data_IF_167077718834
#
_entry.id   IF_167077718834
#
_cell.length_a   1.000
_cell.length_b   1.000
_cell.length_c   1.000
_cell.angle_alpha   90.00
_cell.angle_beta   90.00
_cell.angle_gamma   90.00
#
_symmetry.space_group_name_H-M   'P 1'
#
loop_
_entity.id
_entity.type
_entity.pdbx_description
1 polymer ?
#
# COMPACT_ATOMS: atom_id res chain seq x y z
N UNK A 1 3.04 11.25 7.05
CA UNK A 1 2.45 10.25 6.87
C UNK A 1 1.48 11.17 5.57
N UNK A 2 0.98 9.96 4.44
CA UNK A 2 0.25 10.48 3.24
C UNK A 2 -0.01 9.44 2.20
N UNK A 3 -1.34 9.39 1.39
CA UNK A 3 -2.06 8.51 0.56
C UNK A 3 -2.09 8.79 -0.64
N UNK A 4 -1.72 7.89 -1.50
CA UNK A 4 -2.06 8.02 -3.47
C UNK A 4 -3.20 7.20 -3.50
N UNK A 5 -4.31 7.59 -4.19
CA UNK A 5 -5.18 6.92 -5.32
C UNK A 5 -6.34 6.99 -4.51
N UNK A 6 -6.89 7.85 -3.53
CA UNK A 6 -8.05 7.79 -2.47
C UNK A 6 -9.02 7.89 -3.59
N UNK A 7 -8.94 8.85 -4.88
CA UNK A 7 -10.40 9.54 -5.66
C UNK A 7 -10.60 8.36 -7.14
N UNK A 8 -9.43 7.22 -7.11
CA UNK A 8 -9.35 6.38 -8.10
C UNK A 8 -10.66 5.61 -8.42
N UNK A 9 -10.58 5.17 -9.37
CA UNK A 9 -12.21 3.98 -9.80
C UNK A 9 -11.90 2.94 -9.91
N UNK A 10 -9.98 2.65 -9.49
CA UNK A 10 -9.62 1.35 -9.99
C UNK A 10 -8.14 1.00 -9.31
N UNK A 11 -7.65 0.48 -8.72
CA UNK A 11 -6.39 0.12 -7.97
C UNK A 11 -6.17 0.31 -6.26
N UNK A 12 -5.30 -0.15 -5.54
CA UNK A 12 -5.47 0.42 -4.08
C UNK A 12 -5.03 1.59 -3.65
N UNK A 13 -5.67 2.44 -2.68
CA UNK A 13 -4.84 3.41 -2.11
C UNK A 13 -3.59 2.64 -1.72
N UNK A 14 -2.59 3.33 -1.53
CA UNK A 14 -1.56 3.25 -1.22
C UNK A 14 -1.23 4.34 -0.10
N UNK A 15 -0.98 3.68 1.20
CA UNK A 15 -0.04 4.47 2.41
C UNK A 15 1.34 4.75 2.58
N UNK A 16 1.63 5.66 3.01
CA UNK A 16 3.07 5.78 3.62
C UNK A 16 3.18 6.35 4.94
N UNK A 17 4.42 6.16 5.37
CA UNK A 17 4.87 6.58 6.57
C UNK A 17 5.98 6.55 7.15
N UNK A 18 6.64 7.77 7.18
CA UNK A 18 8.20 7.83 8.03
C UNK A 18 8.58 8.34 9.01
N UNK A 19 9.85 8.44 9.07
CA UNK A 19 9.96 9.01 9.82
C UNK A 19 11.50 9.20 10.13
N UNK A 20 11.90 10.61 10.57
CA UNK A 20 13.83 10.89 10.33
C UNK A 20 13.91 11.75 11.86
N UNK A 21 15.09 11.81 11.95
CA UNK A 21 15.68 12.93 13.01
C UNK A 21 15.54 14.30 11.70
N UNK A 22 15.43 15.61 12.42
CA UNK A 22 15.18 16.96 11.98
C UNK A 22 16.59 17.31 10.98
N UNK A 23 17.12 16.70 11.99
CA UNK A 23 19.27 17.44 11.28
C UNK A 23 19.76 16.87 10.79
N UNK A 24 19.25 15.87 11.22
CA UNK A 24 19.81 14.45 9.63
C UNK A 24 19.15 14.69 8.55
N UNK A 25 17.89 14.92 8.32
CA UNK A 25 16.64 15.22 7.20
C UNK A 25 17.77 16.21 6.60
N UNK A 26 17.94 17.51 6.64
CA UNK A 26 18.41 18.81 6.57
C UNK A 26 19.54 18.43 5.87
N UNK A 27 20.73 17.53 6.22
CA UNK A 27 21.88 17.46 5.38
C UNK A 27 21.69 16.41 4.44
N UNK A 28 20.21 15.65 3.93
CA UNK A 28 20.81 14.72 3.22
C UNK A 28 20.47 15.80 1.96
N UNK A 29 20.81 15.09 0.77
CA UNK A 29 20.84 15.73 -0.81
C UNK A 29 19.08 15.89 -1.59
N UNK A 30 19.01 14.88 -0.80
CA UNK A 30 17.16 14.85 -1.53
C UNK A 30 16.20 15.89 -0.73
N UNK A 31 16.39 16.43 0.08
CA UNK A 31 15.80 17.59 1.26
C UNK A 31 15.30 18.58 0.03
N UNK A 32 16.33 19.14 -0.03
CA UNK A 32 15.68 20.51 -0.81
C UNK A 32 15.14 20.41 -2.33
N UNK A 33 14.98 19.49 -2.89
CA UNK A 33 14.15 18.51 -3.88
C UNK A 33 12.57 18.38 -3.30
N UNK A 34 12.58 18.25 -2.37
CA UNK A 34 11.18 17.63 -1.71
C UNK A 34 10.11 18.87 -1.96
N UNK A 35 8.89 18.32 -2.67
CA UNK A 35 7.79 19.14 -3.15
C UNK A 35 6.58 18.32 -3.06
N UNK A 36 5.47 18.66 -3.41
CA UNK A 36 3.91 17.96 -3.90
C UNK A 36 4.28 17.08 -4.59
N UNK A 37 4.28 15.74 -4.71
CA UNK A 37 4.58 14.43 -5.46
C UNK A 37 3.69 15.06 -6.66
N UNK A 38 2.69 15.66 -7.01
CA UNK A 38 2.08 16.12 -8.20
C UNK A 38 2.64 17.20 -8.75
N UNK A 39 3.42 18.12 -8.24
CA UNK A 39 4.03 19.15 -8.89
C UNK A 39 5.46 18.70 -9.76
N UNK A 40 6.10 17.50 -8.70
CA UNK A 40 7.17 17.18 -9.38
C UNK A 40 7.04 16.30 -10.94
N UNK A 41 7.92 16.24 -11.66
CA UNK A 41 8.01 15.53 -12.84
C UNK A 41 8.12 14.23 -12.38
N UNK A 42 7.60 12.91 -13.50
CA UNK A 42 7.72 11.04 -12.86
C UNK A 42 9.19 11.15 -12.78
N UNK A 43 9.77 11.86 -13.86
CA UNK A 43 11.92 11.59 -13.32
C UNK A 43 12.33 12.08 -11.78
N UNK A 44 11.92 12.65 -11.39
CA UNK A 44 12.36 13.42 -9.88
C UNK A 44 11.75 12.97 -9.36
N UNK A 45 10.39 12.32 -9.46
CA UNK A 45 9.58 11.73 -8.44
C UNK A 45 10.30 10.21 -7.98
N UNK A 46 11.00 9.77 -9.68
CA UNK A 46 11.35 8.46 -9.39
C UNK A 46 12.91 8.43 -8.56
N UNK A 47 13.62 9.63 -9.17
CA UNK A 47 15.00 9.78 -8.67
C UNK A 47 14.46 10.01 -6.74
N UNK A 48 14.16 10.87 -6.26
CA UNK A 48 13.55 11.08 -5.07
C UNK A 48 13.03 9.50 -4.11
N UNK A 49 12.04 9.41 -4.32
CA UNK A 49 12.13 7.72 -4.25
C UNK A 49 12.82 6.80 -3.92
N UNK A 50 14.04 6.94 -4.93
CA UNK A 50 15.41 5.77 -5.19
C UNK A 50 15.82 6.45 -3.60
N UNK A 51 16.78 7.86 -3.72
CA UNK A 51 17.01 8.52 -2.84
C UNK A 51 16.34 8.05 -1.20
N UNK A 52 14.97 8.05 -0.94
CA UNK A 52 14.35 7.94 0.19
C UNK A 52 15.00 6.48 0.52
N UNK A 53 14.57 5.93 0.11
CA UNK A 53 14.51 4.10 0.01
C UNK A 53 16.37 3.74 0.69
N UNK A 54 17.08 4.02 -0.14
CA UNK A 54 18.59 4.56 0.09
C UNK A 54 18.97 4.89 1.40
N UNK A 55 18.20 5.72 1.72
CA UNK A 55 18.62 6.27 3.27
C UNK A 55 18.31 5.82 4.42
N UNK A 56 19.01 5.77 5.31
CA UNK A 56 18.87 5.34 6.51
C UNK A 56 17.69 5.64 7.39
N UNK A 57 16.61 5.94 6.88
CA UNK A 57 14.87 6.17 7.12
C UNK A 57 14.31 5.06 7.28
N UNK A 58 13.41 5.08 8.74
CA UNK A 58 12.23 4.47 8.95
C UNK A 58 10.92 4.57 8.15
N UNK A 59 10.61 4.02 7.19
CA UNK A 59 9.76 4.04 6.22
C UNK A 59 8.43 2.74 5.88
N UNK A 60 7.52 2.85 5.89
CA UNK A 60 6.40 1.87 5.91
C UNK A 60 5.27 2.26 4.42
N UNK A 61 5.45 1.55 3.59
CA UNK A 61 4.55 1.62 2.50
C UNK A 61 3.12 0.39 3.02
N UNK A 62 2.17 1.24 2.62
CA UNK A 62 1.16 0.22 2.80
C UNK A 62 0.26 0.14 1.67
N UNK A 63 -0.49 -1.45 1.33
CA UNK A 63 -1.15 -0.91 0.13
C UNK A 63 -2.68 -1.73 0.39
N UNK A 64 -3.32 -0.93 -0.06
CA UNK A 64 -5.21 -1.32 0.83
C UNK A 64 -5.58 -1.44 -0.39
N UNK A 65 -5.92 -2.42 -0.93
CA UNK A 65 -6.57 -3.36 -2.34
C UNK A 65 -8.50 -2.74 -2.20
N UNK A 66 -8.86 -2.82 -3.56
CA UNK A 66 -10.67 -2.17 -3.61
C UNK A 66 -11.50 -3.14 -3.22
N UNK A 67 -10.71 -4.71 -2.36
CA UNK A 67 -11.91 -5.48 -2.03
C UNK A 67 -12.19 -4.74 -0.56
N UNK A 68 -10.83 -4.47 0.63
CA UNK A 68 -10.94 -3.67 1.35
C UNK A 68 -11.63 -2.22 1.12
N UNK A 69 -11.36 -1.47 0.32
CA UNK A 69 -11.77 -0.49 0.21
C UNK A 69 -13.49 -0.52 -0.19
N UNK A 70 -14.08 -0.97 -0.54
CA UNK A 70 -15.78 -1.67 -1.07
C UNK A 70 -16.03 -2.21 0.57
N UNK A 71 -15.59 -2.88 1.09
CA UNK A 71 -16.06 -3.42 2.15
C UNK A 71 -16.09 -2.41 3.34
N UNK A 72 -14.78 -1.53 3.55
CA UNK A 72 -15.08 -0.52 5.01
C UNK A 72 -15.43 0.92 4.40
N UNK A 73 -15.37 0.91 2.89
CA UNK A 73 -15.26 2.75 2.47
C UNK A 73 -13.70 3.16 2.85
N UNK A 74 -13.82 4.66 1.52
CA UNK A 74 -11.95 4.99 1.27
C UNK A 74 -11.65 5.36 2.75
N UNK A 75 -12.68 6.06 3.38
CA UNK A 75 -12.04 7.01 4.47
C UNK A 75 -11.55 6.14 5.45
N UNK A 76 -12.64 4.67 6.16
CA UNK A 76 -12.22 3.78 7.09
C UNK A 76 -10.78 2.85 6.24
N UNK A 77 -10.56 2.58 4.97
CA UNK A 77 -10.10 2.01 4.25
C UNK A 77 -8.15 2.72 4.56
N UNK A 78 -8.48 3.62 4.85
CA UNK A 78 -7.44 4.65 4.05
C UNK A 78 -6.64 5.32 5.63
N UNK A 79 -7.60 4.98 6.79
CA UNK A 79 -7.45 5.18 8.31
C UNK A 79 -6.47 3.89 8.35
N UNK A 80 -7.03 2.62 8.02
CA UNK A 80 -6.44 1.49 8.39
C UNK A 80 -5.11 1.64 8.02
N UNK A 81 -5.05 2.25 6.37
CA UNK A 81 -3.72 2.06 5.83
C UNK A 81 -2.53 3.32 6.74
N UNK A 82 -3.07 4.12 7.34
CA UNK A 82 -2.14 4.92 8.15
C UNK A 82 -1.61 4.06 9.15
N UNK A 83 -2.77 3.53 10.20
CA UNK A 83 -2.60 2.60 11.07
C UNK A 83 -1.25 1.79 11.25
N UNK A 84 -1.69 0.88 10.44
CA UNK A 84 -0.67 -0.03 9.62
C UNK A 84 0.87 0.58 8.88
N UNK A 85 0.79 1.87 8.44
CA UNK A 85 2.03 2.17 8.14
C UNK A 85 2.92 3.42 8.63
N UNK A 86 2.59 3.31 10.37
CA UNK A 86 3.20 4.02 11.20
C UNK A 86 4.60 3.71 11.18
N UNK A 87 5.46 4.49 11.31
CA UNK A 87 6.93 3.63 11.24
C UNK A 87 7.30 3.67 12.46
N UNK A 88 8.43 2.89 13.02
CA UNK A 88 8.69 2.01 14.05
C UNK A 88 10.18 2.46 14.04
N UNK A 89 10.77 2.98 15.33
CA UNK A 89 10.10 3.34 16.18
C UNK A 89 9.07 4.59 16.14
N UNK A 90 8.00 4.47 17.27
CA UNK A 90 7.14 5.58 17.09
C UNK A 90 7.67 7.08 17.09
N UNK A 91 7.33 8.17 16.41
CA UNK A 91 7.80 10.01 16.28
C UNK A 91 6.89 11.08 16.78
N UNK A 92 6.97 11.19 17.96
CA UNK A 92 6.35 12.83 18.21
C UNK A 92 7.07 13.55 18.27
N UNK A 93 6.16 14.57 17.06
CA UNK A 93 4.85 14.20 16.78
C UNK A 93 5.02 13.72 14.96
N UNK A 94 3.83 13.06 14.79
CA UNK A 94 3.42 12.28 13.68
C UNK A 94 2.58 13.54 13.31
N UNK A 95 3.00 13.59 12.11
CA UNK A 95 1.91 14.07 10.94
C UNK A 95 1.33 13.54 9.61
N UNK A 96 0.00 13.71 9.98
CA UNK A 96 -1.00 13.09 8.91
C UNK A 96 -1.38 14.35 7.73
N UNK A 97 -1.59 13.83 6.70
CA UNK A 97 -1.97 14.66 5.68
C UNK A 97 -3.58 14.57 5.21
N UNK A 98 -4.03 15.76 5.55
CA UNK A 98 -5.62 15.90 4.99
C UNK A 98 -6.38 16.27 6.43
N UNK A 99 -7.45 15.98 6.69
CA UNK A 99 -8.70 16.25 7.98
C UNK A 99 -8.85 15.07 9.22
N UNK A 100 -8.41 14.05 8.35
CA UNK A 100 -8.93 12.98 9.36
C UNK A 100 -7.52 12.12 9.92
N UNK A 101 -7.06 11.29 11.22
CA UNK A 101 -6.43 10.92 11.82
C UNK A 101 -7.06 9.26 12.76
N UNK A 102 -6.51 8.51 12.50
CA UNK A 102 -6.89 7.36 13.43
C UNK A 102 -6.83 7.35 14.56
N UNK A 103 -7.75 6.61 15.19
CA UNK A 103 -8.21 7.33 16.82
C UNK A 103 -7.15 6.55 17.92
N UNK A 104 -6.36 5.66 16.87
CA UNK A 104 -5.09 4.76 17.75
C UNK A 104 -3.82 5.65 17.93
N UNK A 105 -3.93 6.41 17.04
CA UNK A 105 -2.79 7.61 16.76
C UNK A 105 -2.92 8.57 17.64
N UNK A 106 -2.69 8.75 18.72
CA UNK A 106 -3.20 9.47 19.61
C UNK A 106 -2.41 11.01 19.43
N UNK A 107 -1.10 10.85 18.85
CA UNK A 107 0.06 12.02 19.00
C UNK A 107 -0.06 12.53 17.29
N UNK A 108 -0.80 11.93 16.60
CA UNK A 108 -0.88 12.23 15.25
C UNK A 108 -1.65 13.86 15.02
N UNK A 109 -1.32 14.60 13.73
CA UNK A 109 -1.84 15.30 13.81
C UNK A 109 -2.20 15.99 12.31
N UNK A 110 -3.98 16.17 11.86
CA UNK A 110 -4.09 16.21 10.38
C UNK A 110 -3.59 17.75 10.06
N UNK A 111 -3.00 17.80 8.76
CA UNK A 111 -2.22 18.99 8.17
C UNK A 111 -2.90 18.70 6.91
N UNK A 112 -3.93 19.89 6.59
CA UNK A 112 -4.46 19.44 5.00
C UNK A 112 -3.42 20.30 4.66
N UNK A 113 -3.10 20.12 3.12
CA UNK A 113 -2.24 20.31 2.34
C UNK A 113 -0.75 20.13 3.06
N UNK A 114 -0.91 19.11 3.81
CA UNK A 114 0.69 19.09 4.66
C UNK A 114 1.82 18.81 3.61
N UNK A 115 1.40 17.82 2.59
CA UNK A 115 1.92 17.47 1.39
C UNK A 115 2.75 18.62 0.58
N UNK A 116 2.46 20.07 0.68
CA UNK A 116 2.58 20.74 0.17
C UNK A 116 3.65 21.91 0.91
N UNK A 117 3.85 21.71 1.93
CA UNK A 117 4.39 22.18 3.63
C UNK A 117 5.70 21.77 3.96
N UNK A 118 5.32 20.25 4.12
CA UNK A 118 5.82 19.67 5.32
C UNK A 118 6.90 18.63 4.74
N UNK A 119 7.99 18.73 5.06
CA UNK A 119 8.52 17.95 4.43
C UNK A 119 8.75 16.37 4.63
N UNK A 120 8.55 16.14 5.92
CA UNK A 120 8.49 14.55 6.32
C UNK A 120 6.97 13.98 5.43
N UNK A 121 5.99 14.88 5.07
CA UNK A 121 4.86 14.77 4.30
C UNK A 121 5.05 14.33 3.09
N UNK A 122 5.59 15.60 2.69
CA UNK A 122 6.29 15.54 0.99
C UNK A 122 6.85 14.01 0.46
N UNK A 123 7.62 13.84 1.62
CA UNK A 123 8.66 12.60 1.41
C UNK A 123 7.58 11.27 1.41
N UNK A 124 6.39 11.25 2.42
CA UNK A 124 5.47 10.12 2.26
C UNK A 124 4.90 10.24 0.99
N UNK A 125 4.32 11.34 0.70
CA UNK A 125 3.64 11.58 -0.61
C UNK A 125 4.44 10.81 -1.92
N UNK A 126 5.74 11.24 -2.00
CA UNK A 126 6.28 10.51 -3.05
C UNK A 126 6.23 8.87 -2.80
N UNK A 127 6.86 8.43 -1.77
CA UNK A 127 6.64 7.05 -1.23
C UNK A 127 5.43 6.28 -1.25
N UNK A 128 4.08 7.07 -1.18
CA UNK A 128 2.94 6.78 -1.66
C UNK A 128 2.83 6.61 -3.23
N UNK A 129 2.87 7.67 -3.86
CA UNK A 129 2.84 8.05 -5.32
C UNK A 129 3.00 7.00 -6.25
N UNK A 130 4.63 7.10 -5.81
CA UNK A 130 5.60 6.23 -6.52
C UNK A 130 5.40 4.35 -6.85
N UNK A 131 4.78 4.01 -5.23
CA UNK A 131 4.62 2.30 -5.30
C UNK A 131 3.37 2.43 -5.98
N UNK A 132 2.17 3.41 -5.76
CA UNK A 132 1.67 3.19 -6.28
C UNK A 132 1.11 3.02 -7.93
N UNK A 133 1.91 3.92 -8.56
CA UNK A 133 1.59 4.50 -10.01
C UNK A 133 2.64 2.83 -10.86
N UNK A 134 3.99 2.51 -10.06
CA UNK A 134 4.31 1.46 -10.63
C UNK A 134 3.42 0.46 -10.45
N UNK A 135 2.21 0.09 -9.66
CA UNK A 135 1.55 -1.18 -9.15
C UNK A 135 0.50 -0.58 -10.03
N UNK A 136 0.21 0.55 -10.93
CA UNK A 136 -0.91 0.96 -11.95
C UNK A 136 -0.17 0.70 -13.32
N UNK A 137 1.03 0.82 -13.08
CA UNK A 137 1.54 0.54 -14.33
C UNK A 137 1.51 -1.20 -14.17
N UNK A 138 2.03 -2.08 -13.50
CA UNK A 138 2.43 -3.72 -13.77
C UNK A 138 0.78 -3.66 -14.36
N UNK A 139 -0.20 -3.07 -13.50
CA UNK A 139 -1.71 -3.68 -14.18
C UNK A 139 -2.38 -3.07 -15.32
N UNK A 140 -1.73 -2.27 -15.72
CA UNK A 140 -1.57 -1.70 -17.38
C UNK A 140 -1.21 -2.42 -18.84
N UNK A 141 -0.19 -3.37 -17.70
CA UNK A 141 0.00 -4.38 -18.80
C UNK A 141 -0.78 -5.63 -18.74
N UNK A 142 -1.50 -5.94 -17.88
CA UNK A 142 -2.46 -7.14 -17.35
C UNK A 142 -4.07 -6.83 -18.22
N UNK A 143 -3.96 -5.32 -18.15
CA UNK A 143 -5.38 -4.56 -18.20
C UNK A 143 -5.36 -3.62 -19.75
N UNK A 144 -4.52 -4.02 -20.59
CA UNK A 144 -4.26 -2.97 -21.55
C UNK A 144 -5.89 -1.98 -22.39
N UNK A 145 -6.94 -3.05 -21.93
CA UNK A 145 -7.86 -2.46 -22.64
C UNK A 145 -8.08 -1.08 -22.02
N UNK A 146 -8.09 -1.15 -21.01
CA UNK A 146 -8.15 0.17 -19.68
C UNK A 146 -7.16 1.36 -19.87
N UNK A 147 -6.16 1.63 -20.72
CA UNK A 147 -5.63 2.38 -20.69
C UNK A 147 -5.12 2.92 -19.12
N UNK A 148 -4.61 2.12 -18.20
CA UNK A 148 -4.24 2.16 -16.97
C UNK A 148 -2.53 3.02 -16.91
N UNK A 149 -2.00 2.49 -17.73
CA UNK A 149 -1.00 3.59 -18.14
C UNK A 149 -0.75 4.93 -18.04
N UNK A 150 -2.20 5.57 -18.77
CA UNK A 150 -2.20 6.94 -18.57
C UNK A 150 -2.94 7.67 -17.11
N UNK A 151 -4.08 6.94 -17.09
CA UNK A 151 -4.63 8.32 -16.35
C UNK A 151 -4.71 7.22 -14.33
N UNK A 152 -3.76 5.96 -14.60
CA UNK A 152 -3.39 5.65 -13.07
C UNK A 152 -4.99 5.44 -12.32
N UNK A 153 -5.99 4.72 -13.21
CA UNK A 153 -7.33 4.54 -12.64
C UNK A 153 -8.23 5.88 -12.00
N UNK A 154 -8.23 6.76 -12.20
CA UNK A 154 -8.60 8.08 -12.17
C UNK A 154 -9.93 8.10 -13.37
N UNK A 155 -11.08 8.21 -12.80
CA UNK A 155 -12.41 8.23 -13.65
C UNK A 155 -11.99 9.64 -15.12
N UNK A 156 -11.04 8.98 -15.84
CA UNK A 156 -11.20 10.01 -17.25
C UNK A 156 -11.64 10.05 -17.91
N UNK A 157 -12.13 10.38 -19.09
CA UNK A 157 -13.35 10.43 -20.18
C UNK A 157 -12.94 9.00 -20.66
N UNK A 158 -11.42 8.99 -21.03
CA UNK A 158 -11.57 7.60 -22.07
C UNK A 158 -11.75 6.11 -20.57
N UNK A 159 -11.15 6.50 -19.11
CA UNK A 159 -11.66 5.77 -18.44
C UNK A 159 -12.57 5.24 -18.49
N UNK A 160 -13.72 6.39 -18.50
CA UNK A 160 -15.55 6.28 -18.34
C UNK A 160 -15.69 5.53 -19.58
N UNK A 161 -15.22 5.28 -20.57
CA UNK A 161 -15.44 5.33 -22.41
C UNK A 161 -14.72 3.22 -21.79
N UNK A 162 -13.78 3.12 -21.40
CA UNK A 162 -13.45 1.94 -21.32
C UNK A 162 -14.39 0.81 -20.55
N UNK A 163 -14.90 1.39 -19.16
CA UNK A 163 -16.00 0.99 -18.57
C UNK A 163 -17.09 1.12 -19.08
N UNK A 164 -17.76 1.98 -19.96
CA UNK A 164 -18.66 1.09 -20.91
C UNK A 164 -18.58 0.35 -21.67
N UNK A 165 -17.55 0.23 -22.46
CA UNK A 165 -17.01 -0.69 -23.35
C UNK A 165 -16.73 -2.38 -22.73
N UNK A 166 -15.90 -2.11 -21.59
CA UNK A 166 -15.22 -3.64 -21.04
C UNK A 166 -16.05 -4.30 -20.15
N UNK A 167 -16.56 -3.15 -19.34
CA UNK A 167 -17.18 -3.60 -17.83
C UNK A 167 -16.69 -2.64 -16.97
N UNK A 168 -16.13 -2.91 -15.69
CA UNK A 168 -15.14 -3.53 -14.86
C UNK A 168 -14.63 -4.60 -14.53
N UNK A 169 -13.32 -3.97 -14.52
CA UNK A 169 -11.54 -4.96 -14.36
C UNK A 169 -12.24 -6.08 -12.87
N UNK A 170 -11.28 -6.39 -12.23
CA UNK A 170 -11.23 -7.17 -10.73
C UNK A 170 -10.56 -6.01 -9.78
N UNK A 171 -9.47 -4.93 -10.75
CA UNK A 171 -9.19 -4.12 -9.94
C UNK A 171 -10.25 -2.93 -9.71
N UNK A 172 -11.47 -2.53 -10.49
CA UNK A 172 -12.44 -1.45 -10.01
C UNK A 172 -12.98 -1.87 -8.30
N UNK A 173 -12.93 -0.51 -8.06
CA UNK A 173 -13.64 -0.61 -6.78
C UNK A 173 -15.41 -0.36 -6.99
N UNK A 174 -15.83 -1.69 -6.90
CA UNK A 174 -17.35 -1.77 -6.66
C UNK A 174 -18.22 -1.00 -6.06
N UNK A 175 -18.00 0.07 -5.37
CA UNK A 175 -18.97 1.02 -4.42
C UNK A 175 -18.96 2.66 -5.25
N UNK A 176 -17.80 2.53 -5.73
CA UNK A 176 -17.75 3.99 -6.23
C UNK A 176 -18.88 4.35 -7.56
N UNK A 177 -18.91 5.27 -7.61
CA UNK A 177 -19.73 5.77 -8.67
C UNK A 177 -18.29 6.02 -10.00
N UNK A 178 -18.79 5.84 -11.43
CA UNK A 178 -19.71 5.48 -11.63
C UNK A 178 -19.75 4.10 -12.06
N UNK A 179 -18.53 3.23 -10.77
CA UNK A 179 -18.57 1.83 -11.31
C UNK A 179 -19.61 0.98 -11.12
N UNK A 180 -20.11 1.65 -9.76
CA UNK A 180 -21.55 0.53 -9.09
C UNK A 180 -22.66 0.57 -10.16
N UNK A 181 -22.87 1.79 -10.86
CA UNK A 181 -23.99 1.85 -11.93
C UNK A 181 -23.27 0.96 -13.43
N UNK A 182 -22.81 0.75 -13.53
CA UNK A 182 -22.03 -0.65 -14.83
C UNK A 182 -21.98 -2.00 -14.32
N UNK A 183 -22.16 -1.93 -13.01
CA UNK A 183 -22.07 -3.17 -12.67
C UNK A 183 -23.24 -4.14 -13.31
N UNK A 184 -23.43 -5.16 -13.45
CA UNK A 184 -24.20 -5.61 -14.02
C UNK A 184 -24.99 -6.57 -12.80
N UNK A 185 -26.07 -6.24 -12.95
CA UNK A 185 -27.39 -6.55 -11.91
C UNK A 185 -27.60 -8.38 -11.42
N UNK A 186 -26.81 -9.12 -11.90
CA UNK A 186 -25.63 -9.87 -11.45
C UNK A 186 -24.19 -10.01 -12.43
N UNK A 187 -23.54 -10.33 -11.07
CA UNK A 187 -22.46 -10.58 -11.82
C UNK A 187 -21.96 -11.72 -12.21
N UNK A 188 -21.16 -11.75 -13.30
CA UNK A 188 -21.63 -13.51 -13.61
C UNK A 188 -20.69 -14.67 -12.73
N UNK A 189 -22.03 -14.97 -12.06
CA UNK A 189 -21.08 -16.30 -10.96
C UNK A 189 -20.78 -17.31 -12.11
N UNK A 190 -19.19 -17.10 -12.65
CA UNK A 190 -18.87 -17.83 -13.66
C UNK A 190 -19.15 -17.12 -15.08
N UNK A 191 -17.78 -17.17 -15.76
CA UNK A 191 -16.88 -17.80 -15.95
C UNK A 191 -15.62 -17.61 -16.87
N UNK A 192 -16.51 -16.87 -18.21
CA UNK A 192 -15.93 -16.92 -19.45
C UNK A 192 -14.71 -15.80 -19.71
N UNK A 193 -15.03 -15.27 -19.25
CA UNK A 193 -13.22 -14.02 -19.65
C UNK A 193 -12.39 -14.62 -18.91
N UNK A 194 -12.10 -15.22 -17.51
CA UNK A 194 -10.73 -16.15 -17.00
C UNK A 194 -10.73 -17.08 -17.62
N UNK A 195 -11.15 -17.59 -19.38
CA UNK A 195 -10.98 -18.68 -20.00
C UNK A 195 -9.95 -18.49 -21.08
N UNK A 196 -9.49 -17.04 -20.92
CA UNK A 196 -8.30 -16.53 -21.70
C UNK A 196 -6.59 -16.53 -21.15
N UNK A 197 -7.08 -16.94 -19.19
CA UNK A 197 -5.71 -17.60 -19.05
C UNK A 197 -5.39 -18.86 -18.74
N UNK A 198 -4.24 -18.71 -19.36
CA UNK A 198 -3.54 -20.45 -20.21
C UNK A 198 -3.13 -21.19 -18.39
N UNK A 199 -3.41 -20.29 -17.16
CA UNK A 199 -3.32 -21.42 -16.17
C UNK A 199 -4.23 -20.91 -15.33
N UNK A 200 -5.20 -22.02 -15.26
CA UNK A 200 -6.95 -21.02 -14.74
C UNK A 200 -6.87 -21.66 -12.99
N UNK A 201 -5.95 -22.74 -12.94
CA UNK A 201 -5.88 -23.15 -11.79
C UNK A 201 -5.54 -22.35 -10.55
N UNK A 202 -4.66 -21.07 -10.92
CA UNK A 202 -3.92 -19.83 -10.03
C UNK A 202 -5.14 -19.02 -9.93
N UNK A 203 -6.15 -18.43 -11.05
CA UNK A 203 -7.01 -17.61 -11.25
C UNK A 203 -7.95 -18.02 -10.32
N UNK A 204 -8.47 -19.23 -9.73
CA UNK A 204 -9.84 -20.06 -9.03
C UNK A 204 -9.27 -20.64 -7.75
N UNK A 205 -7.68 -20.72 -7.10
CA UNK A 205 -7.14 -20.80 -5.55
C UNK A 205 -7.67 -19.62 -5.34
N UNK A 206 -7.13 -18.38 -5.06
CA UNK A 206 -7.00 -16.85 -4.96
C UNK A 206 -8.37 -16.45 -4.66
N UNK A 207 -9.34 -16.78 -5.61
CA UNK A 207 -11.11 -16.27 -5.90
C UNK A 207 -11.88 -17.00 -4.79
N UNK A 208 -11.36 -18.39 -4.09
CA UNK A 208 -12.36 -19.72 -3.59
C UNK A 208 -12.17 -19.61 -2.32
N UNK A 209 -11.10 -19.30 -1.40
CA UNK A 209 -10.74 -19.64 0.17
C UNK A 209 -10.75 -18.63 0.89
N UNK A 210 -11.91 -17.71 1.16
CA UNK A 210 -11.77 -16.66 2.22
C UNK A 210 -11.01 -16.19 3.18
N UNK A 211 -9.87 -16.62 3.00
CA UNK A 211 -8.83 -16.32 3.90
C UNK A 211 -8.38 -15.11 4.04
N UNK A 212 -7.70 -14.95 5.64
CA UNK A 212 -6.88 -13.85 5.74
C UNK A 212 -5.67 -12.77 5.02
N UNK A 213 -5.47 -12.31 5.44
CA UNK A 213 -3.95 -11.24 4.69
C UNK A 213 -2.95 -12.93 4.61
N UNK A 214 -2.48 -13.08 3.42
CA UNK A 214 -0.90 -13.43 2.85
C UNK A 214 -0.26 -12.36 3.16
N UNK A 215 0.98 -12.34 3.97
CA UNK A 215 2.03 -12.04 3.78
C UNK A 215 3.11 -12.14 3.17
N UNK A 216 3.33 -11.01 2.04
CA UNK A 216 3.87 -10.46 0.87
C UNK A 216 4.90 -12.22 1.04
N UNK A 217 5.70 -12.33 2.27
CA UNK A 217 6.91 -13.63 2.64
C UNK A 217 6.37 -14.63 2.31
N UNK A 218 5.32 -15.25 1.82
CA UNK A 218 4.65 -16.21 1.56
C UNK A 218 4.17 -16.46 -0.13
N UNK A 219 3.88 -15.31 -0.57
CA UNK A 219 4.19 -15.29 -2.25
C UNK A 219 5.76 -15.12 -2.84
N UNK A 220 6.31 -16.24 -3.55
CA UNK A 220 8.00 -16.48 -4.00
C UNK A 220 7.80 -15.69 -4.88
N UNK A 221 6.99 -15.64 -6.01
CA UNK A 221 6.76 -15.14 -7.36
C UNK A 221 6.79 -14.02 -7.62
N UNK A 222 5.17 -13.52 -6.24
CA UNK A 222 5.09 -11.69 -6.32
C UNK A 222 6.10 -11.06 -6.02
N UNK A 223 7.09 -11.57 -5.03
CA UNK A 223 8.21 -11.37 -3.91
C UNK A 223 9.31 -11.19 -5.25
N UNK A 224 9.72 -12.01 -6.33
CA UNK A 224 10.82 -12.13 -7.33
C UNK A 224 10.17 -11.39 -8.11
N UNK A 225 9.01 -10.63 -8.33
CA UNK A 225 8.60 -9.93 -9.34
C UNK A 225 8.81 -7.86 -9.07
N UNK A 226 8.23 -8.15 -7.72
CA UNK A 226 8.93 -7.14 -6.86
C UNK A 226 10.66 -6.50 -6.26
N UNK A 227 11.20 -7.68 -6.49
CA UNK A 227 12.62 -7.87 -6.44
C UNK A 227 12.83 -7.45 -7.99
N UNK A 228 12.72 -8.02 -8.72
CA UNK A 228 13.22 -7.93 -10.51
C UNK A 228 12.57 -6.30 -10.80
N UNK A 229 11.70 -6.18 -10.22
CA UNK A 229 11.40 -4.45 -10.38
C UNK A 229 11.92 -3.27 -9.67
N UNK A 230 12.94 -3.61 -8.68
CA UNK A 230 13.67 -2.79 -7.73
C UNK A 230 12.97 -2.31 -7.14
N UNK A 231 11.56 -2.97 -6.80
CA UNK A 231 11.09 -2.30 -5.32
C UNK A 231 11.30 -2.84 -4.30
N UNK A 232 12.28 -4.02 -3.87
CA UNK A 232 12.66 -4.56 -3.04
C UNK A 232 14.23 -5.07 -3.30
N UNK A 233 15.13 -4.74 -2.28
CA UNK A 233 16.82 -4.90 -2.25
C UNK A 233 16.72 -6.69 -1.66
N UNK A 234 17.11 -7.71 -2.09
CA UNK A 234 17.87 -8.74 -0.35
C UNK A 234 18.84 -7.71 0.17
N UNK A 235 18.71 -7.90 1.27
CA UNK A 235 19.61 -7.77 2.88
C UNK A 235 19.76 -6.10 3.32
N UNK A 236 19.43 -5.93 4.02
CA UNK A 236 19.60 -5.20 4.91
C UNK A 236 18.55 -3.61 5.14
N UNK A 237 17.62 -3.55 5.42
CA UNK A 237 16.45 -2.46 6.02
C UNK A 237 15.99 -1.64 5.06
N UNK A 238 14.23 -1.53 4.82
CA UNK A 238 13.39 -1.57 6.02
C UNK A 238 12.78 -2.95 6.87
N UNK A 239 12.67 -3.23 7.62
CA UNK A 239 11.68 -3.89 8.18
C UNK A 239 10.33 -3.85 7.92
N UNK A 240 10.04 -4.45 6.71
CA UNK A 240 8.68 -4.60 6.46
C UNK A 240 7.89 -6.39 7.07
N UNK A 241 7.52 -5.22 8.89
CA UNK A 241 6.81 -6.06 9.68
C UNK A 241 5.45 -5.97 9.36
N UNK A 242 4.60 -6.93 8.86
CA UNK A 242 3.02 -7.49 9.23
C UNK A 242 3.20 -7.74 10.75
N UNK A 243 2.67 -6.86 11.65
CA UNK A 243 2.16 -7.12 13.22
C UNK A 243 1.16 -8.42 13.30
N UNK A 244 1.21 -9.66 14.10
CA UNK A 244 -0.03 -10.14 14.12
C UNK A 244 -1.31 -9.87 14.85
N UNK A 245 -2.43 -10.40 14.22
CA UNK A 245 -3.72 -9.80 15.26
C UNK A 245 -3.60 -11.14 16.26
N UNK A 246 -3.72 -11.09 17.38
CA UNK A 246 -4.50 -11.81 18.43
C UNK A 246 -5.13 -11.17 19.57
N UNK A 247 -6.57 -11.76 19.33
CA UNK A 247 -7.90 -11.32 20.22
C UNK A 247 -7.73 -12.48 21.05
N UNK A 248 -7.84 -13.02 22.16
CA UNK A 248 -6.95 -13.07 23.56
C UNK A 248 -8.44 -14.51 22.90
N UNK A 249 -7.73 -15.66 23.93
CA UNK A 249 -8.41 -16.22 25.13
C UNK A 249 -7.33 -17.15 26.31
N UNK A 250 -7.26 -17.28 27.14
CA UNK A 250 -6.54 -17.87 28.21
C UNK A 250 -6.58 -19.44 28.48
N UNK A 251 -5.16 -20.05 28.53
CA UNK A 251 -5.14 -20.81 29.22
C UNK A 251 -3.65 -21.56 29.50
N UNK A 252 -3.17 -21.41 29.87
CA UNK A 252 -1.79 -22.86 30.22
C UNK A 252 -0.37 -22.62 28.98
N UNK A 253 0.24 -21.89 29.28
CA UNK A 253 1.80 -22.70 29.25
C UNK A 253 2.61 -21.76 30.43
N UNK A 254 3.02 -22.55 31.55
CA UNK A 254 4.10 -22.16 32.87
C UNK A 254 5.43 -21.77 32.04
N UNK A 255 5.87 -21.06 31.98
CA UNK A 255 7.50 -20.73 32.30
C UNK A 255 8.20 -20.30 33.43
N UNK A 256 8.15 -20.61 34.78
CA UNK A 256 9.11 -20.72 35.70
C UNK A 256 10.38 -20.20 34.99
N UNK A 257 11.45 -19.49 35.46
CA UNK A 257 12.88 -18.76 35.44
C UNK A 257 13.66 -20.13 36.41
N UNK A 258 14.58 -20.51 35.83
CA UNK A 258 15.99 -20.49 36.31
C UNK A 258 16.04 -21.74 37.73
N UNK A 259 17.11 -22.00 37.66
CA UNK A 259 18.21 -22.44 36.63
C UNK A 259 19.24 -23.86 37.82
N UNK A 260 20.26 -24.33 37.08
CA UNK A 260 21.66 -24.81 37.77
C UNK A 260 21.71 -25.95 37.51
N UNK A 261 23.06 -26.17 37.03
CA UNK A 261 24.07 -27.39 37.14
C UNK A 261 24.57 -28.70 37.05
N UNK A 262 25.24 -28.91 35.98
CA UNK A 262 26.42 -29.94 36.18
C UNK A 262 25.96 -31.46 35.91
N UNK A 263 26.52 -31.83 34.92
CA UNK A 263 26.76 -33.65 35.35
C UNK A 263 26.05 -34.58 34.56
N UNK A 264 26.32 -35.47 33.97
CA UNK A 264 26.75 -36.52 33.90
C UNK A 264 27.73 -37.27 32.39
N UNK A 265 28.47 -37.82 32.80
CA UNK A 265 29.04 -39.45 32.41
C UNK A 265 30.47 -40.04 32.54
N UNK A 266 30.79 -41.11 32.92
CA UNK A 266 29.89 -41.94 33.50
C UNK A 266 31.18 -42.42 34.78
#
# INVERSE_FOLDING_TARGET
>A
MDEAGRGCLAGPVVVAGLAWEREWAYKQPFFEHLNDSKQLSVKERELLYNQLLQSEIHAQVVVVSPFWIDSFNILKSTLLGFEKSYPLPRVVPTYIDGNHVPVSMRWARPEIGGDARIPVIMAASILAKVARDRLMQAWAERLPDYDFKRHKGYGTAKHLQALQTFGPSPIHRKTFRPVREILPASWPEGRDHLMSIQDPLQAFRLYMQRYHEIPLEHDPELLRYFIGCGLWSNASKPEFRYLPLKTHSPSGISLAFSPSTSGDSP
#
